data_IF_237981314800
#
_entry.id   IF_237981314800
#
_cell.length_a   1.000
_cell.length_b   1.000
_cell.length_c   1.000
_cell.angle_alpha   90.00
_cell.angle_beta   90.00
_cell.angle_gamma   90.00
#
_symmetry.space_group_name_H-M   'P 1'
#
loop_
_entity.id
_entity.type
_entity.pdbx_description
1 polymer ?
#
# COMPACT_ATOMS: atom_id res chain seq x y z
N UNK A 1 -2.57 36.14 3.78
CA UNK A 1 -1.27 35.21 3.90
C UNK A 1 -1.90 33.71 4.57
N UNK A 2 -1.06 32.85 4.04
CA UNK A 2 -1.50 31.61 4.54
C UNK A 2 -0.76 31.26 5.78
N UNK A 3 -1.75 30.24 6.83
CA UNK A 3 -0.74 29.38 7.73
C UNK A 3 -0.19 28.62 7.41
N UNK A 4 -0.19 28.21 6.48
CA UNK A 4 1.30 27.04 6.06
C UNK A 4 0.74 26.80 4.04
N UNK A 5 2.05 26.75 3.92
CA UNK A 5 2.00 26.71 2.16
C UNK A 5 1.09 25.12 1.74
N UNK A 6 1.62 24.30 2.80
CA UNK A 6 0.69 22.82 2.42
C UNK A 6 -0.60 22.30 3.92
N UNK A 7 -1.20 21.99 3.62
CA UNK A 7 -2.37 21.18 4.44
C UNK A 7 -2.16 19.89 4.17
N UNK A 8 -1.58 18.50 4.74
CA UNK A 8 -2.12 17.42 3.99
C UNK A 8 -2.97 16.79 5.42
N UNK A 9 -4.04 16.44 4.60
CA UNK A 9 -5.21 15.87 5.47
C UNK A 9 -5.03 14.41 5.30
N UNK A 10 -4.57 13.67 6.42
CA UNK A 10 -4.70 12.13 6.97
C UNK A 10 -2.69 12.34 6.70
N UNK A 11 -3.29 10.95 8.07
CA UNK A 11 -1.40 10.58 8.97
C UNK A 11 -1.25 9.27 8.51
N UNK A 12 -2.13 8.93 7.58
CA UNK A 12 -1.09 7.41 7.21
C UNK A 12 0.14 7.55 6.68
N UNK A 13 0.50 6.00 6.22
CA UNK A 13 1.67 6.27 5.45
C UNK A 13 2.91 7.33 4.46
N UNK A 14 1.46 7.24 3.58
CA UNK A 14 1.08 8.37 1.94
C UNK A 14 1.41 9.91 3.08
N UNK A 15 0.59 9.89 3.69
CA UNK A 15 0.83 11.66 4.37
C UNK A 15 1.60 12.56 5.17
N UNK A 16 2.30 10.82 6.22
CA UNK A 16 3.46 11.21 6.62
C UNK A 16 4.23 11.58 5.67
N UNK A 17 4.29 10.26 4.89
CA UNK A 17 5.84 10.54 3.90
C UNK A 17 5.65 11.78 2.70
N UNK A 18 4.90 12.20 2.54
CA UNK A 18 4.31 13.71 2.18
C UNK A 18 5.09 15.00 3.02
N UNK A 19 4.36 14.93 4.34
CA UNK A 19 4.78 15.71 5.33
C UNK A 19 6.55 16.02 4.92
N UNK A 20 6.66 14.51 5.66
CA UNK A 20 8.42 14.56 5.92
C UNK A 20 9.02 15.06 5.19
N UNK A 21 8.58 14.73 3.34
CA UNK A 21 9.60 15.01 2.06
C UNK A 21 9.01 16.67 2.09
N UNK A 22 7.87 17.47 2.15
CA UNK A 22 8.02 18.65 2.03
C UNK A 22 8.71 19.19 3.06
N UNK A 23 8.77 19.58 3.74
CA UNK A 23 9.69 19.85 5.16
C UNK A 23 10.92 19.45 4.99
N UNK A 24 11.89 18.41 4.75
CA UNK A 24 12.57 18.37 3.89
C UNK A 24 13.35 18.73 2.89
N UNK A 25 12.71 19.43 2.17
CA UNK A 25 12.39 20.37 1.17
C UNK A 25 12.38 22.33 1.24
N UNK A 26 12.36 22.38 2.86
CA UNK A 26 12.01 23.36 3.02
C UNK A 26 10.56 24.12 2.70
N UNK A 27 9.52 23.20 2.50
CA UNK A 27 8.20 23.57 2.61
C UNK A 27 7.72 23.68 3.80
N UNK A 28 6.91 24.60 4.05
CA UNK A 28 5.93 24.55 5.41
C UNK A 28 4.80 23.61 5.13
N UNK A 29 4.34 22.41 6.13
CA UNK A 29 3.33 21.89 5.83
C UNK A 29 2.91 21.47 6.75
N UNK A 30 1.68 21.54 7.51
CA UNK A 30 1.02 20.89 8.10
C UNK A 30 0.25 19.59 8.38
N UNK A 31 0.40 18.70 9.01
CA UNK A 31 -0.69 17.22 8.94
C UNK A 31 -1.29 17.41 9.53
N UNK A 32 -2.38 17.03 9.29
CA UNK A 32 -3.90 16.43 9.98
C UNK A 32 -4.43 15.14 10.18
N UNK A 33 -5.28 14.95 10.95
CA UNK A 33 -5.56 13.27 11.11
C UNK A 33 -6.79 13.25 12.03
N UNK A 34 -7.83 12.54 11.23
CA UNK A 34 -9.70 12.69 12.50
C UNK A 34 -9.02 11.91 12.94
N UNK A 35 -8.29 10.78 13.42
CA UNK A 35 -7.66 10.26 14.76
C UNK A 35 -6.99 10.65 16.15
N UNK A 36 -7.13 10.09 16.88
CA UNK A 36 -6.44 10.73 17.84
C UNK A 36 -5.26 9.69 18.07
N UNK A 37 -5.09 8.66 17.34
CA UNK A 37 -3.82 8.01 17.11
C UNK A 37 -3.35 7.75 16.21
N UNK A 38 -2.55 6.54 15.34
CA UNK A 38 -1.91 6.26 14.10
C UNK A 38 -3.20 4.75 14.36
N UNK A 39 -3.90 4.32 13.00
CA UNK A 39 -4.81 3.07 12.84
C UNK A 39 -3.82 1.91 13.15
N UNK A 40 -4.11 1.21 14.38
CA UNK A 40 -3.19 0.05 14.59
C UNK A 40 -3.83 -1.02 13.37
N UNK A 41 -4.27 -0.56 12.33
CA UNK A 41 -4.63 -2.11 11.31
C UNK A 41 -3.77 -2.04 10.65
N UNK A 42 -2.92 -3.18 10.89
CA UNK A 42 -1.83 -3.35 9.62
C UNK A 42 -2.31 -4.06 8.30
N UNK A 43 -2.46 -3.34 7.00
CA UNK A 43 -3.36 -3.90 6.21
C UNK A 43 -2.00 -4.55 5.46
N UNK A 44 -1.28 -3.32 5.15
CA UNK A 44 0.07 -4.15 4.41
C UNK A 44 1.41 -4.33 5.08
N UNK A 45 2.62 -5.38 4.52
CA UNK A 45 3.26 -5.66 5.18
C UNK A 45 4.06 -5.80 4.31
N UNK A 46 4.27 -5.27 2.90
CA UNK A 46 5.85 -5.25 2.06
C UNK A 46 5.75 -4.03 1.94
N UNK A 47 7.20 -3.77 1.85
CA UNK A 47 7.78 -2.28 1.11
C UNK A 47 8.51 -2.59 0.37
N UNK A 48 8.36 -2.53 -1.00
CA UNK A 48 8.95 -3.00 -2.74
C UNK A 48 10.13 -1.87 -2.34
N UNK A 49 10.74 -2.34 -3.53
CA UNK A 49 12.30 -2.01 -4.03
C UNK A 49 12.25 -0.76 -4.43
N UNK A 50 11.30 -0.19 -5.01
CA UNK A 50 11.52 1.16 -5.18
C UNK A 50 10.68 2.37 -4.30
N UNK A 51 9.99 2.08 -3.53
CA UNK A 51 9.28 2.71 -2.13
C UNK A 51 10.49 2.60 -1.35
N UNK A 52 11.59 1.95 -0.99
CA UNK A 52 12.72 2.15 -0.24
C UNK A 52 13.96 3.40 -1.03
N UNK A 53 13.85 3.01 -2.39
CA UNK A 53 14.68 4.05 -3.42
C UNK A 53 13.82 5.84 -3.10
N UNK A 54 12.98 5.95 -3.07
CA UNK A 54 12.21 7.02 -2.98
C UNK A 54 12.60 7.47 -1.12
N UNK A 55 12.37 6.82 -0.47
CA UNK A 55 12.16 6.91 0.77
C UNK A 55 14.14 7.08 1.60
N UNK A 56 15.19 7.10 0.42
CA UNK A 56 16.15 7.44 0.87
C UNK A 56 16.41 8.97 0.94
N UNK A 57 15.07 9.50 0.65
CA UNK A 57 15.20 10.89 0.35
C UNK A 57 14.92 11.65 1.55
N UNK A 58 14.53 11.39 2.53
CA UNK A 58 13.76 11.44 3.74
C UNK A 58 14.74 10.70 4.56
N UNK A 59 16.14 9.83 4.16
CA UNK A 59 16.69 8.97 5.22
C UNK A 59 16.08 7.97 6.39
N UNK A 60 14.75 7.09 5.36
CA UNK A 60 13.75 6.79 6.27
C UNK A 60 14.16 4.99 5.50
N UNK A 61 14.81 4.66 4.87
CA UNK A 61 14.80 3.48 4.19
C UNK A 61 15.91 2.58 4.64
N UNK A 62 16.88 3.27 5.56
CA UNK A 62 18.07 2.56 6.00
C UNK A 62 17.69 1.82 7.46
N UNK A 63 16.20 3.04 8.39
CA UNK A 63 15.64 2.32 9.35
C UNK A 63 14.66 1.41 9.40
N UNK A 64 13.94 1.58 7.75
CA UNK A 64 13.02 0.07 8.25
C UNK A 64 13.72 -1.00 7.20
N UNK A 65 15.10 -1.09 7.09
CA UNK A 65 15.53 -2.27 6.67
C UNK A 65 16.20 -2.84 7.88
N UNK A 66 16.66 -2.04 8.42
CA UNK A 66 16.82 -2.49 9.77
C UNK A 66 16.18 -3.45 10.72
N UNK A 67 14.79 -2.46 10.72
CA UNK A 67 13.59 -3.54 11.82
C UNK A 67 12.86 -4.61 10.69
N UNK A 68 13.20 -4.39 9.40
CA UNK A 68 12.33 -5.20 8.57
C UNK A 68 12.97 -6.59 8.48
N UNK A 69 12.15 -7.60 7.63
CA UNK A 69 12.88 -8.78 7.24
C UNK A 69 12.99 -9.28 5.86
N UNK A 70 14.26 -9.59 5.49
CA UNK A 70 14.38 -9.14 4.20
C UNK A 70 13.66 -11.02 3.21
N UNK A 71 12.99 -10.47 2.61
CA UNK A 71 12.48 -11.48 1.45
C UNK A 71 12.81 -11.31 0.45
N UNK A 72 13.86 -11.87 -0.34
CA UNK A 72 14.79 -12.03 -1.58
C UNK A 72 13.87 -12.79 -2.78
N UNK A 73 12.62 -13.37 -2.40
CA UNK A 73 12.10 -14.68 -3.39
C UNK A 73 10.26 -14.21 -3.10
N UNK A 74 9.88 -14.53 -3.97
CA UNK A 74 8.49 -13.98 -4.40
C UNK A 74 7.95 -15.85 -5.20
N UNK A 75 7.45 -16.67 -4.45
CA UNK A 75 6.74 -17.68 -5.19
C UNK A 75 5.32 -17.86 -5.42
N UNK A 76 4.84 -18.46 -6.59
CA UNK A 76 3.12 -18.73 -7.05
C UNK A 76 3.58 -20.58 -6.51
N UNK A 77 2.80 -20.80 -6.17
CA UNK A 77 2.64 -22.77 -5.72
C UNK A 77 1.66 -23.19 -5.77
N UNK A 78 1.36 -24.12 -6.06
CA UNK A 78 0.13 -25.50 -5.61
C UNK A 78 0.95 -26.58 -4.88
N UNK A 79 0.47 -25.90 -3.34
CA UNK A 79 1.17 -26.96 -2.78
C UNK A 79 2.55 -26.96 -2.47
N UNK A 80 3.61 -28.18 -2.59
CA UNK A 80 4.69 -27.98 -2.91
C UNK A 80 5.72 -27.71 -3.93
N UNK A 81 4.50 -27.83 -5.32
CA UNK A 81 4.88 -27.31 -6.35
C UNK A 81 4.95 -25.67 -6.82
N UNK A 82 6.15 -25.24 -7.08
CA UNK A 82 6.58 -24.19 -7.48
C UNK A 82 5.59 -24.20 -8.88
N UNK A 83 5.26 -23.22 -9.31
CA UNK A 83 4.71 -22.84 -10.60
C UNK A 83 5.31 -21.71 -11.16
N UNK A 84 5.40 -20.65 -10.62
CA UNK A 84 6.34 -19.27 -10.90
C UNK A 84 7.34 -18.87 -9.59
N UNK A 85 8.68 -19.39 -10.18
CA UNK A 85 9.54 -18.83 -9.04
C UNK A 85 9.82 -16.71 -9.52
N UNK A 86 9.63 -16.08 -8.74
CA UNK A 86 10.43 -14.61 -8.80
C UNK A 86 11.70 -14.54 -7.56
N UNK A 87 12.63 -14.46 -8.17
CA UNK A 87 13.94 -13.59 -7.66
C UNK A 87 13.84 -12.56 -7.94
N UNK A 88 14.00 -11.50 -6.71
CA UNK A 88 15.08 -10.09 -7.10
C UNK A 88 16.09 -10.01 -6.66
N UNK A 89 17.10 -10.81 -6.49
CA UNK A 89 18.53 -10.96 -6.36
C UNK A 89 19.37 -10.06 -7.75
N UNK A 90 18.65 -10.72 -8.70
CA UNK A 90 19.24 -9.91 -10.13
C UNK A 90 18.28 -8.21 -10.25
N UNK A 91 17.94 -7.93 -9.98
CA UNK A 91 17.49 -6.66 -9.94
C UNK A 91 17.99 -5.60 -9.88
N UNK A 92 18.16 -4.68 -10.67
CA UNK A 92 19.29 -3.10 -11.29
C UNK A 92 19.01 -2.19 -9.93
N UNK A 93 19.27 -2.60 -8.53
CA UNK A 93 18.67 -1.76 -7.18
C UNK A 93 19.39 -2.09 -6.20
N UNK A 94 19.61 -0.92 -5.00
CA UNK A 94 20.06 -1.17 -3.76
C UNK A 94 19.60 -2.25 -2.90
N UNK A 95 18.09 -2.38 -3.80
CA UNK A 95 17.24 -3.19 -2.73
C UNK A 95 16.73 -4.22 -3.28
N UNK A 96 17.17 -5.56 -3.69
CA UNK A 96 17.22 -6.28 -4.77
C UNK A 96 16.43 -7.28 -3.58
N UNK A 97 15.34 -6.83 -3.16
CA UNK A 97 14.31 -8.02 -2.36
C UNK A 97 12.85 -6.96 -2.08
N UNK A 98 12.31 -8.06 -1.78
CA UNK A 98 10.37 -7.03 -0.77
C UNK A 98 11.22 -7.43 0.92
N UNK A 99 10.84 -6.09 1.33
CA UNK A 99 11.34 -5.84 2.77
C UNK A 99 9.99 -5.89 3.47
N UNK A 100 10.03 -6.82 4.54
CA UNK A 100 8.72 -7.21 4.98
C UNK A 100 8.56 -6.49 6.16
N UNK A 101 7.62 -5.59 6.17
CA UNK A 101 7.75 -4.73 7.74
C UNK A 101 5.88 -4.47 7.58
N UNK A 102 5.51 -4.22 9.11
CA UNK A 102 4.30 -3.79 9.04
C UNK A 102 3.94 -2.27 8.60
N UNK A 103 2.65 -2.09 8.45
CA UNK A 103 2.35 -0.54 8.14
C UNK A 103 2.36 0.11 9.16
N UNK A 104 2.12 -0.35 10.31
CA UNK A 104 2.35 0.12 11.63
C UNK A 104 3.94 0.79 12.22
N UNK A 105 4.86 -0.41 12.14
CA UNK A 105 6.32 -0.08 11.89
C UNK A 105 6.20 1.21 10.63
N UNK A 106 6.51 1.14 9.75
CA UNK A 106 6.12 1.88 8.41
C UNK A 106 5.57 3.34 8.56
N UNK A 107 4.69 3.69 9.25
CA UNK A 107 4.12 4.64 9.99
C UNK A 107 4.64 5.20 11.03
N UNK A 108 4.76 4.87 11.96
CA UNK A 108 5.67 4.65 13.19
C UNK A 108 7.84 5.42 13.17
N UNK A 109 7.64 4.73 11.60
CA UNK A 109 8.94 4.88 11.36
C UNK A 109 9.05 6.52 10.49
N UNK A 110 8.53 6.46 9.69
CA UNK A 110 7.94 8.37 8.93
C UNK A 110 7.38 9.21 9.60
N UNK A 111 6.51 8.89 10.82
CA UNK A 111 6.10 9.96 12.08
C UNK A 111 7.55 10.23 13.10
N UNK A 112 8.33 9.19 13.31
CA UNK A 112 9.50 9.52 13.55
C UNK A 112 10.27 10.61 13.13
N UNK A 113 10.58 10.25 11.71
CA UNK A 113 11.34 10.98 11.06
C UNK A 113 10.72 12.20 10.56
N UNK A 114 9.05 12.63 10.53
CA UNK A 114 8.58 13.62 10.34
C UNK A 114 8.83 14.67 11.42
N UNK A 115 9.00 14.14 12.70
CA UNK A 115 8.98 14.83 13.88
C UNK A 115 10.62 15.54 14.39
N UNK A 116 11.25 14.70 13.65
CA UNK A 116 13.18 14.91 13.79
C UNK A 116 13.00 15.67 12.90
N UNK A 117 12.59 16.10 12.03
CA UNK A 117 12.63 17.33 10.57
C UNK A 117 11.62 18.78 11.21
N UNK A 118 11.51 18.64 12.17
CA UNK A 118 10.63 19.71 13.25
C UNK A 118 8.97 19.59 12.60
N UNK A 119 8.48 19.01 12.02
CA UNK A 119 7.21 18.72 11.48
C UNK A 119 6.07 18.30 12.37
N UNK A 120 4.95 18.02 12.95
CA UNK A 120 3.52 17.38 13.77
C UNK A 120 2.89 17.26 13.12
N UNK A 121 2.24 15.91 13.34
CA UNK A 121 0.19 16.09 13.72
C UNK A 121 -0.50 16.63 14.35
N UNK A 122 -1.18 16.85 13.75
CA UNK A 122 -2.66 17.57 14.56
C UNK A 122 -3.47 16.54 14.62
N UNK A 123 -3.32 15.98 16.07
CA UNK A 123 -4.83 14.80 16.14
C UNK A 123 -5.32 15.52 17.57
N UNK A 124 -6.68 14.86 17.39
CA UNK A 124 -7.73 14.78 16.60
C UNK A 124 -8.15 16.07 15.45
N UNK A 125 -7.97 16.01 14.66
CA UNK A 125 -8.52 17.10 13.23
C UNK A 125 -9.46 16.38 12.17
N UNK A 126 -10.40 16.55 12.56
CA UNK A 126 -11.48 15.76 11.61
C UNK A 126 -11.71 17.06 10.21
N UNK A 127 -11.44 16.88 8.89
CA UNK A 127 -11.99 17.58 8.00
C UNK A 127 -13.17 18.18 7.81
N UNK A 128 -14.41 19.28 7.98
CA UNK A 128 -15.76 19.25 7.55
C UNK A 128 -15.16 19.90 6.31
N UNK A 129 -14.81 20.98 6.01
CA UNK A 129 -15.12 21.95 4.73
C UNK A 129 -13.97 22.57 3.73
N UNK A 130 -13.85 22.34 2.83
CA UNK A 130 -12.80 23.50 2.21
C UNK A 130 -13.18 24.29 1.46
N UNK A 131 -12.68 25.45 1.07
CA UNK A 131 -13.19 27.04 0.33
C UNK A 131 -11.96 27.17 -0.32
N UNK A 132 -11.93 26.49 -1.51
CA UNK A 132 -10.75 27.42 -2.14
C UNK A 132 -11.16 28.97 -2.95
N UNK A 133 -10.22 29.18 -3.20
CA UNK A 133 -10.35 31.05 -4.09
C UNK A 133 -9.10 31.02 -4.66
N UNK A 134 -8.87 31.73 -5.60
CA UNK A 134 -7.23 32.65 -5.78
C UNK A 134 -5.98 32.34 -5.53
N UNK A 135 -5.86 32.69 -3.87
CA UNK A 135 -4.75 32.89 -3.05
C UNK A 135 -4.52 31.39 -2.49
N UNK A 136 -5.52 30.37 -1.92
CA UNK A 136 -5.82 29.26 -1.19
C UNK A 136 -6.89 28.56 -1.11
N UNK A 137 -6.39 28.01 0.01
CA UNK A 137 -8.07 27.47 0.25
C UNK A 137 -7.54 27.75 2.02
N UNK A 138 -9.32 27.68 2.76
CA UNK A 138 -9.58 27.24 3.58
C UNK A 138 -9.97 26.42 4.04
N UNK A 139 -9.70 25.53 5.14
CA UNK A 139 -10.05 24.51 5.40
C UNK A 139 -10.60 25.02 6.84
N UNK A 140 -11.58 24.07 7.01
CA UNK A 140 -12.14 24.42 8.27
C UNK A 140 -12.56 22.76 9.17
N UNK A 141 -12.69 22.31 10.20
CA UNK A 141 -12.72 21.55 11.11
C UNK A 141 -13.69 21.14 11.86
N UNK A 142 -14.08 20.00 12.21
CA UNK A 142 -15.32 19.90 13.50
C UNK A 142 -15.33 20.50 14.35
N UNK A 143 -14.32 20.90 15.15
CA UNK A 143 -14.13 21.60 16.04
C UNK A 143 -13.89 23.30 15.79
N UNK A 144 -14.62 23.55 14.79
CA UNK A 144 -14.56 24.77 14.52
C UNK A 144 -13.54 25.72 13.99
N UNK A 145 -12.17 25.11 14.35
CA UNK A 145 -11.01 25.85 14.21
C UNK A 145 -10.85 25.81 12.28
N UNK A 146 -9.77 26.73 11.82
CA UNK A 146 -9.64 27.06 10.63
C UNK A 146 -8.01 27.06 10.39
N UNK A 147 -7.74 26.54 9.16
CA UNK A 147 -6.33 26.69 8.64
C UNK A 147 -6.40 27.00 7.63
N UNK A 148 -5.57 28.16 6.99
CA UNK A 148 -5.46 28.75 5.55
C UNK A 148 -3.80 28.67 4.85
N UNK A 149 -4.42 27.60 3.76
CA UNK A 149 -3.07 26.86 2.89
C UNK A 149 -3.13 27.29 1.67
N UNK A 150 -1.77 27.74 1.16
CA UNK A 150 -1.63 27.37 -0.50
C UNK A 150 -2.27 26.34 -1.41
N UNK A 151 -2.00 24.82 -0.87
CA UNK A 151 -2.34 24.01 -1.01
C UNK A 151 -3.17 22.91 -0.17
N UNK A 152 -3.80 21.77 -0.22
CA UNK A 152 -4.40 21.14 0.33
C UNK A 152 -4.33 19.82 -0.75
N UNK A 153 -3.92 18.99 0.30
CA UNK A 153 -3.67 17.43 -0.11
C UNK A 153 -4.55 16.56 0.75
N UNK A 154 -5.45 16.16 0.04
CA UNK A 154 -6.05 14.74 0.28
C UNK A 154 -4.93 12.92 0.31
N UNK A 155 -4.74 12.55 1.56
CA UNK A 155 -4.03 11.48 1.83
C UNK A 155 -5.08 10.54 2.94
N UNK A 156 -6.14 10.57 2.97
CA UNK A 156 -7.26 10.72 3.73
C UNK A 156 -8.12 9.28 3.69
N UNK A 157 -7.58 8.55 3.18
CA UNK A 157 -7.61 7.40 2.62
C UNK A 157 -9.13 7.05 1.75
N UNK A 158 -9.60 6.32 1.50
CA UNK A 158 -10.80 5.33 0.82
C UNK A 158 -11.95 6.15 1.00
N UNK A 159 -12.11 6.44 1.85
CA UNK A 159 -13.19 7.82 2.16
C UNK A 159 -13.01 9.53 1.98
N UNK A 160 -12.06 9.87 1.24
CA UNK A 160 -11.60 11.09 1.46
C UNK A 160 -12.68 11.85 1.18
N UNK A 161 -12.40 13.07 1.78
CA UNK A 161 -13.12 14.38 2.50
C UNK A 161 -12.79 15.15 1.31
N UNK A 162 -11.19 15.20 1.31
CA UNK A 162 -10.47 16.15 0.23
C UNK A 162 -10.94 15.99 -0.92
N UNK A 163 -11.05 14.58 -1.77
CA UNK A 163 -11.64 14.03 -2.82
C UNK A 163 -13.30 14.82 -3.52
N UNK A 164 -13.64 14.10 -2.38
CA UNK A 164 -15.77 14.83 -2.20
C UNK A 164 -15.87 15.97 -2.26
N UNK A 165 -15.02 16.96 -1.76
CA UNK A 165 -15.93 18.15 -1.33
C UNK A 165 -14.44 19.00 -2.78
N UNK A 166 -13.69 18.12 -3.76
CA UNK A 166 -12.97 18.79 -4.82
C UNK A 166 -13.72 18.43 -5.74
N UNK A 167 -14.76 17.82 -5.49
CA UNK A 167 -15.80 17.18 -6.60
C UNK A 167 -15.21 16.19 -7.76
N UNK A 168 -14.17 15.52 -7.07
CA UNK A 168 -13.87 14.65 -8.24
C UNK A 168 -14.43 12.91 -7.80
N UNK A 169 -14.90 12.22 -9.27
CA UNK A 169 -15.41 11.39 -9.21
C UNK A 169 -14.15 10.12 -8.85
N UNK A 170 -14.81 8.84 -8.48
CA UNK A 170 -14.26 7.66 -7.69
C UNK A 170 -14.51 6.48 -8.54
N UNK A 171 -14.34 5.90 -10.03
CA UNK A 171 -14.75 5.69 -10.28
C UNK A 171 -13.92 4.06 -10.18
N UNK A 172 -14.90 2.97 -10.26
CA UNK A 172 -14.44 1.64 -10.35
C UNK A 172 -15.49 0.60 -9.88
N UNK A 173 -15.20 -0.61 -9.27
CA UNK A 173 -16.49 -1.42 -8.97
C UNK A 173 -15.51 -2.14 -7.43
N UNK A 174 -16.24 -3.05 -6.64
CA UNK A 174 -16.04 -3.45 -5.49
C UNK A 174 -16.46 -5.31 -6.22
N UNK A 175 -15.52 -5.79 -5.51
CA UNK A 175 -15.11 -7.48 -5.65
C UNK A 175 -16.58 -8.00 -4.77
N UNK A 176 -16.91 -8.65 -4.81
CA UNK A 176 -18.34 -9.22 -4.13
C UNK A 176 -17.28 -10.45 -2.31
N UNK A 177 -16.41 -10.82 -3.19
CA UNK A 177 -15.86 -11.44 -2.14
C UNK A 177 -15.13 -11.12 -1.13
N UNK A 178 -15.20 -11.58 0.42
CA UNK A 178 -14.59 -11.13 1.25
C UNK A 178 -12.89 -11.64 1.32
N UNK A 179 -12.24 -11.09 1.88
CA UNK A 179 -10.66 -11.60 2.17
C UNK A 179 -10.89 -11.82 3.92
N UNK A 180 -10.27 -12.64 4.42
CA UNK A 180 -9.78 -13.15 5.82
C UNK A 180 -8.25 -12.51 5.64
N UNK A 181 -7.77 -11.62 6.95
CA UNK A 181 -6.26 -11.78 7.25
C UNK A 181 -6.00 -11.59 8.53
N UNK A 182 -4.80 -12.55 8.69
CA UNK A 182 -4.87 -12.78 10.10
C UNK A 182 -3.12 -13.15 10.21
N UNK A 183 -2.55 -12.04 11.66
CA UNK A 183 -1.39 -12.49 11.90
C UNK A 183 -1.46 -13.83 12.80
N UNK A 184 0.10 -14.71 12.73
CA UNK A 184 0.02 -15.54 13.67
C UNK A 184 1.55 -15.98 13.75
N UNK A 185 1.51 -16.75 14.75
CA UNK A 185 2.58 -17.59 14.72
C UNK A 185 2.66 -18.83 14.83
N UNK A 186 3.18 -19.52 13.40
CA UNK A 186 3.67 -20.97 13.04
C UNK A 186 4.61 -21.70 13.30
N UNK A 187 4.57 -22.90 13.80
CA UNK A 187 5.29 -23.78 13.25
C UNK A 187 5.04 -24.47 12.02
N UNK A 188 6.44 -25.45 11.66
CA UNK A 188 6.11 -26.05 10.19
C UNK A 188 7.23 -25.51 9.61
N UNK A 189 7.28 -25.61 8.14
CA UNK A 189 8.32 -25.42 7.25
C UNK A 189 7.97 -24.49 6.36
N UNK A 190 7.61 -23.22 6.90
CA UNK A 190 7.25 -22.08 6.26
C UNK A 190 8.38 -21.00 5.88
N UNK A 191 9.08 -20.92 4.98
CA UNK A 191 10.51 -20.18 4.81
C UNK A 191 10.15 -19.08 5.61
N UNK A 192 11.51 -18.30 5.92
CA UNK A 192 11.40 -16.60 6.19
C UNK A 192 11.48 -15.81 5.25
N UNK A 193 12.37 -16.37 4.33
CA UNK A 193 12.77 -15.82 3.42
C UNK A 193 12.25 -15.67 1.93
N UNK A 194 11.23 -15.86 2.12
CA UNK A 194 10.28 -16.04 0.76
C UNK A 194 8.43 -15.62 0.82
N UNK A 195 8.06 -14.54 -0.02
CA UNK A 195 6.31 -14.58 -0.03
C UNK A 195 5.98 -15.71 -0.71
N UNK A 196 5.20 -16.15 0.47
CA UNK A 196 3.80 -17.52 -1.00
C UNK A 196 2.61 -17.07 -1.40
N UNK A 197 2.47 -17.46 -2.79
CA UNK A 197 1.40 -17.22 -2.87
C UNK A 197 0.74 -18.54 -3.84
N UNK A 198 0.02 -19.18 -2.62
CA UNK A 198 -0.69 -20.71 -2.92
C UNK A 198 -2.04 -20.45 -3.78
N UNK A 199 -1.68 -21.16 -5.22
CA UNK A 199 -2.84 -21.11 -5.76
C UNK A 199 -3.43 -22.92 -6.27
N UNK A 200 -4.13 -22.75 -4.55
CA UNK A 200 -4.50 -24.53 -4.47
C UNK A 200 -6.10 -24.44 -5.48
N UNK A 201 -6.29 -25.58 -5.54
CA UNK A 201 -7.98 -25.92 -5.85
C UNK A 201 -8.87 -25.75 -4.96
N UNK A 202 -8.85 -25.36 -3.52
CA UNK A 202 -9.46 -25.18 -2.64
C UNK A 202 -9.62 -22.88 -2.58
N UNK A 203 -8.61 -23.04 -3.55
CA UNK A 203 -8.32 -21.70 -3.01
C UNK A 203 -7.18 -20.52 -3.52
N UNK A 204 -6.85 -19.32 -3.27
CA UNK A 204 -5.43 -18.65 -2.87
C UNK A 204 -5.64 -18.32 -1.42
N UNK A 205 -3.84 -18.65 -1.12
CA UNK A 205 -3.97 -17.88 -0.02
C UNK A 205 -2.36 -17.57 0.07
N UNK A 206 -1.73 -16.42 0.51
CA UNK A 206 -0.55 -15.58 1.07
C UNK A 206 -0.32 -16.32 1.97
N UNK A 207 1.03 -16.69 1.89
CA UNK A 207 1.74 -17.21 3.37
C UNK A 207 3.57 -16.08 3.51
N UNK A 208 3.37 -15.00 4.31
CA UNK A 208 4.06 -13.70 4.16
C UNK A 208 5.18 -13.57 5.46
N UNK A 209 5.82 -13.93 5.74
CA UNK A 209 7.01 -13.53 6.85
C UNK A 209 6.80 -12.33 7.53
N UNK A 210 7.13 -12.11 8.37
CA UNK A 210 6.67 -10.66 9.22
C UNK A 210 8.33 -10.52 10.79
N UNK A 211 8.83 -9.47 10.86
CA UNK A 211 10.01 -9.28 11.92
C UNK A 211 9.34 -10.88 13.42
N UNK A 212 9.96 -10.81 14.24
CA UNK A 212 9.36 -11.37 15.16
C UNK A 212 8.53 -12.50 15.35
N UNK A 213 9.45 -13.58 14.07
CA UNK A 213 8.71 -15.10 13.92
C UNK A 213 6.94 -15.02 13.46
N UNK A 214 6.64 -14.08 13.30
CA UNK A 214 5.07 -14.01 12.69
C UNK A 214 5.12 -14.24 11.32
N UNK A 215 3.63 -14.85 11.27
CA UNK A 215 3.38 -14.70 9.09
C UNK A 215 2.04 -14.37 9.23
N UNK A 216 1.78 -13.64 8.07
CA UNK A 216 0.76 -12.93 7.70
C UNK A 216 0.09 -13.39 7.01
N UNK A 217 -1.21 -13.76 6.93
CA UNK A 217 -2.05 -15.16 5.89
C UNK A 217 -2.99 -14.01 5.42
N UNK A 218 -3.08 -14.29 4.33
CA UNK A 218 -4.29 -13.34 3.59
C UNK A 218 -5.01 -14.40 2.36
N UNK A 219 -6.65 -14.44 2.94
CA UNK A 219 -7.09 -15.57 1.84
C UNK A 219 -8.61 -15.11 1.41
N UNK A 220 -8.54 -15.13 0.28
CA UNK A 220 -10.19 -15.19 0.12
C UNK A 220 -11.15 -15.83 0.17
N UNK A 221 -12.17 -15.59 1.30
CA UNK A 221 -13.37 -16.83 1.92
C UNK A 221 -14.74 -15.92 1.56
N UNK A 222 -15.74 -15.97 1.18
CA UNK A 222 -16.87 -15.41 1.41
C UNK A 222 -17.24 -15.83 2.53
N UNK A 223 -17.21 -16.81 3.20
CA UNK A 223 -17.85 -16.80 4.89
C UNK A 223 -16.92 -16.08 5.79
N UNK A 224 -15.64 -15.60 5.40
CA UNK A 224 -14.66 -14.78 6.69
C UNK A 224 -15.61 -14.46 7.72
N UNK A 225 -15.08 -14.73 8.84
CA UNK A 225 -15.46 -14.21 10.60
C UNK A 225 -14.90 -12.52 10.07
N UNK A 226 -15.68 -11.88 10.87
CA UNK A 226 -15.11 -10.22 11.29
C UNK A 226 -13.95 -10.33 11.76
N UNK A 227 -13.79 -11.21 13.22
CA UNK A 227 -12.27 -11.85 13.51
C UNK A 227 -12.21 -13.22 13.47
N UNK A 228 -11.40 -13.66 12.22
CA UNK A 228 -10.99 -15.05 12.26
C UNK A 228 -10.48 -15.72 13.20
N UNK A 229 -10.59 -17.09 13.48
CA UNK A 229 -9.86 -17.78 14.62
C UNK A 229 -8.97 -18.60 14.25
N UNK A 230 -8.31 -19.21 15.42
CA UNK A 230 -7.24 -19.92 15.04
C UNK A 230 -7.29 -21.26 13.74
N UNK A 231 -9.05 -21.69 14.22
CA UNK A 231 -9.13 -23.32 13.40
C UNK A 231 -9.75 -22.65 12.11
N UNK A 232 -10.15 -21.14 12.06
CA UNK A 232 -10.21 -20.96 10.72
C UNK A 232 -8.68 -20.76 9.55
N UNK A 233 -8.09 -20.44 10.79
CA UNK A 233 -7.24 -20.19 9.56
C UNK A 233 -6.27 -20.93 9.36
N UNK A 234 -6.38 -22.03 10.62
CA UNK A 234 -5.79 -23.61 10.22
C UNK A 234 -6.24 -23.84 9.23
N UNK A 235 -7.79 -24.11 8.96
CA UNK A 235 -7.95 -24.98 8.02
C UNK A 235 -8.17 -24.17 6.71
N UNK A 236 -8.00 -23.38 6.33
CA UNK A 236 -7.26 -22.39 5.20
C UNK A 236 -6.02 -22.26 5.06
N UNK A 237 -4.93 -22.72 5.68
CA UNK A 237 -3.69 -23.34 5.55
C UNK A 237 -3.46 -24.96 5.26
N UNK A 238 -4.32 -25.47 5.67
CA UNK A 238 -4.22 -27.05 5.65
C UNK A 238 -5.55 -27.47 3.80
N UNK A 239 -5.70 -26.47 3.52
CA UNK A 239 -6.56 -26.75 2.82
C UNK A 239 -5.95 -26.15 1.21
N UNK A 240 -5.13 -25.44 1.71
CA UNK A 240 -4.14 -24.00 0.69
C UNK A 240 -3.15 -24.31 0.62
N UNK A 241 -2.13 -24.69 1.41
CA UNK A 241 -0.64 -24.86 1.90
C UNK A 241 -0.25 -25.36 1.04
N UNK A 242 0.78 -26.32 2.24
CA UNK A 242 1.10 -27.36 1.60
C UNK A 242 1.00 -28.64 1.83
N UNK A 243 -0.18 -28.26 2.65
CA UNK A 243 -1.15 -29.56 2.82
C UNK A 243 -1.33 -29.38 4.86
N UNK A 244 -2.20 -30.38 4.89
CA UNK A 244 -2.88 -30.93 5.96
C UNK A 244 -1.43 -31.25 7.28
N UNK A 245 -1.54 -30.28 8.69
CA UNK A 245 -1.19 -30.53 9.52
C UNK A 245 0.90 -30.17 9.48
N UNK A 246 1.16 -29.55 7.80
CA UNK A 246 2.63 -29.01 7.19
C UNK A 246 2.60 -27.43 8.31
N UNK A 247 1.89 -26.83 8.22
CA UNK A 247 1.92 -25.22 8.68
C UNK A 247 1.12 -25.48 9.76
N UNK A 248 1.25 -25.43 11.60
CA UNK A 248 0.38 -25.56 12.59
C UNK A 248 0.10 -24.48 12.84
N UNK A 249 -0.36 -23.07 13.14
CA UNK A 249 -1.03 -22.04 13.83
C UNK A 249 -0.96 -22.39 15.15
N UNK A 250 -0.13 -21.78 16.10
CA UNK A 250 -0.07 -22.03 17.45
C UNK A 250 -0.38 -21.04 18.23
N UNK A 251 -0.32 -19.25 17.69
CA UNK A 251 -1.26 -18.19 18.11
C UNK A 251 -1.69 -17.66 17.23
N UNK A 252 -3.44 -16.48 17.16
CA UNK A 252 -3.50 -15.90 16.21
C UNK A 252 -3.43 -14.38 17.40
N UNK A 253 -2.54 -13.35 16.48
CA UNK A 253 -2.08 -11.94 17.55
C UNK A 253 -2.99 -11.24 17.00
N UNK A 254 -3.42 -11.25 15.67
CA UNK A 254 -4.39 -10.34 14.92
C UNK A 254 -5.07 -10.71 13.93
N UNK A 255 -6.64 -10.40 13.61
CA UNK A 255 -7.49 -10.96 12.56
C UNK A 255 -8.33 -9.94 12.06
N UNK A 256 -8.76 -9.78 10.95
CA UNK A 256 -9.88 -8.90 10.31
C UNK A 256 -10.46 -9.37 9.32
N UNK A 257 -11.23 -9.37 8.87
CA UNK A 257 -11.92 -9.42 7.49
C UNK A 257 -12.43 -7.72 6.55
N UNK A 258 -11.74 -8.02 5.17
CA UNK A 258 -11.81 -6.62 4.44
C UNK A 258 -13.14 -7.12 3.24
N UNK A 259 -13.23 -6.16 2.39
CA UNK A 259 -13.74 -6.48 0.61
C UNK A 259 -12.58 -5.32 0.46
N UNK A 260 -12.14 -5.76 -0.99
CA UNK A 260 -11.48 -5.48 -2.25
C UNK A 260 -12.26 -4.00 -3.38
N UNK A 261 -11.86 -3.01 -3.16
CA UNK A 261 -12.24 -1.95 -3.64
C UNK A 261 -11.69 -1.80 -4.83
N UNK A 262 -11.55 -1.38 -6.10
CA UNK A 262 -11.00 -1.12 -7.23
C UNK A 262 -11.54 -0.39 -8.08
N UNK A 263 -11.15 1.08 -7.56
CA UNK A 263 -11.47 2.33 -7.52
C UNK A 263 -10.15 3.08 -8.09
N UNK A 264 -10.17 3.94 -9.13
CA UNK A 264 -8.95 5.47 -9.40
C UNK A 264 -10.08 6.42 -9.61
N UNK A 265 -9.91 7.51 -9.02
CA UNK A 265 -10.21 8.93 -8.96
C UNK A 265 -9.92 9.82 -10.25
N UNK A 266 -11.06 10.40 -10.56
CA UNK A 266 -11.29 10.67 -12.12
C UNK A 266 -9.96 12.06 -12.88
N UNK A 267 -9.98 12.79 -11.86
CA UNK A 267 -7.98 12.89 -11.55
C UNK A 267 -7.44 13.08 -10.33
N UNK A 268 -6.52 13.73 -10.34
CA UNK A 268 -5.62 13.91 -8.81
C UNK A 268 -5.49 15.17 -8.37
N UNK A 269 -6.00 15.95 -9.06
CA UNK A 269 -5.61 17.79 -9.43
C UNK A 269 -7.19 18.47 -9.56
N UNK A 270 -7.82 19.50 -8.75
CA UNK A 270 -8.18 20.03 -8.63
C UNK A 270 -8.36 21.60 -7.74
N UNK A 271 -7.44 22.40 -9.09
CA UNK A 271 -7.04 23.82 -8.74
C UNK A 271 -5.61 23.49 -7.68
N UNK A 272 -5.89 23.79 -6.41
CA UNK A 272 -5.39 23.64 -4.98
C UNK A 272 -5.33 22.56 -4.37
N UNK A 273 -6.56 21.90 -5.30
CA UNK A 273 -6.97 20.61 -3.93
C UNK A 273 -6.02 19.35 -5.12
N UNK A 274 -5.24 18.46 -4.74
CA UNK A 274 -4.48 17.70 -4.77
C UNK A 274 -4.62 15.95 -3.89
N UNK A 275 -4.86 15.30 -4.82
CA UNK A 275 -4.59 13.53 -3.81
C UNK A 275 -3.87 12.52 -4.03
N UNK A 276 -3.54 12.13 -2.83
CA UNK A 276 -2.46 10.76 -2.79
C UNK A 276 -2.64 9.32 -2.00
N UNK A 277 -2.31 8.31 -2.57
CA UNK A 277 -2.62 7.08 -1.56
C UNK A 277 -4.15 6.73 -2.01
N UNK A 278 -4.61 6.29 -0.91
CA UNK A 278 -5.88 5.52 -1.07
C UNK A 278 -7.51 6.83 -1.53
N UNK A 279 -6.53 7.93 -1.23
CA UNK A 279 -8.13 9.30 -1.48
C UNK A 279 -7.73 9.12 -2.91
N UNK A 280 -6.59 8.49 -3.94
CA UNK A 280 -6.61 8.89 -5.06
C UNK A 280 -6.96 7.58 -5.99
N UNK A 281 -6.53 6.27 -5.29
CA UNK A 281 -6.71 4.97 -5.79
C UNK A 281 -6.52 4.03 -5.09
N UNK A 282 -7.78 2.81 -4.79
CA UNK A 282 -7.75 1.31 -3.91
C UNK A 282 -8.18 0.56 -5.00
N UNK A 283 -7.11 -0.48 -4.54
CA UNK A 283 -6.62 -2.24 -5.12
C UNK A 283 -6.91 -3.18 -4.30
N UNK A 284 -6.52 -4.13 -5.11
CA UNK A 284 -6.60 -5.39 -4.33
C UNK A 284 -5.15 -5.46 -3.75
N UNK A 285 -4.83 -5.89 -2.62
CA UNK A 285 -3.70 -6.48 -1.60
C UNK A 285 -2.91 -7.01 -2.39
N UNK A 286 -3.55 -8.42 -3.27
CA UNK A 286 -2.49 -8.89 -4.75
C UNK A 286 -1.25 -8.70 -4.98
N UNK A 287 0.02 -8.96 -4.52
CA UNK A 287 1.11 -8.38 -4.78
C UNK A 287 1.42 -7.09 -3.86
N UNK A 288 0.89 -6.85 -2.41
CA UNK A 288 1.35 -5.93 -1.64
C UNK A 288 1.66 -4.32 -2.26
N UNK A 289 1.34 -3.73 -3.64
CA UNK A 289 1.43 -2.49 -4.04
C UNK A 289 0.66 -1.48 -3.41
N UNK A 290 -0.35 -1.04 -2.88
CA UNK A 290 -1.45 -0.24 -2.16
C UNK A 290 -0.26 1.11 -1.21
N UNK A 291 0.41 0.63 -0.29
CA UNK A 291 0.82 1.48 0.60
C UNK A 291 2.09 2.21 -0.26
N UNK A 292 2.86 1.39 -0.97
CA UNK A 292 3.94 1.02 -1.41
C UNK A 292 3.73 2.38 -2.25
N UNK A 293 2.78 2.68 -3.44
CA UNK A 293 2.38 3.40 -4.79
C UNK A 293 1.56 4.58 -3.90
N UNK A 294 1.05 4.84 -2.38
CA UNK A 294 0.53 5.84 -1.89
C UNK A 294 2.25 7.10 -1.66
N UNK A 295 3.19 5.98 -1.56
CA UNK A 295 4.46 6.25 -0.83
C UNK A 295 5.27 6.90 -1.91
N UNK A 296 5.07 6.85 -3.19
CA UNK A 296 5.64 6.96 -4.38
C UNK A 296 4.76 8.07 -4.85
N UNK A 297 3.29 8.13 -4.64
CA UNK A 297 2.73 9.60 -4.90
C UNK A 297 3.42 10.63 -4.02
N UNK A 298 3.20 10.36 -2.42
CA UNK A 298 3.80 11.27 -1.98
C UNK A 298 5.11 12.30 -1.69
N UNK A 299 6.07 11.33 -2.18
CA UNK A 299 7.39 11.46 -2.30
C UNK A 299 7.41 12.38 -4.08
N UNK A 300 6.61 12.00 -4.84
CA UNK A 300 6.93 13.18 -6.19
C UNK A 300 5.98 13.48 -6.45
N UNK A 301 4.45 13.82 -5.55
CA UNK A 301 4.14 15.22 -5.25
C UNK A 301 4.79 16.12 -4.62
N UNK A 302 5.12 15.95 -3.68
CA UNK A 302 6.14 17.05 -2.52
C UNK A 302 7.37 17.49 -3.88
N UNK A 303 8.12 16.60 -4.42
CA UNK A 303 8.76 17.61 -5.30
C UNK A 303 7.70 18.33 -6.36
N UNK A 304 7.25 17.73 -6.73
CA UNK A 304 6.19 18.78 -7.60
C UNK A 304 6.02 20.42 -7.15
N UNK A 305 5.22 19.95 -5.80
CA UNK A 305 4.93 21.06 -4.70
C UNK A 305 6.27 22.22 -4.31
N UNK A 306 7.41 21.65 -4.13
CA UNK A 306 8.54 22.23 -3.77
C UNK A 306 8.89 23.11 -5.06
N UNK A 307 8.96 22.38 -6.26
CA UNK A 307 9.27 23.27 -7.56
C UNK A 307 8.13 24.34 -7.70
N UNK A 308 6.97 23.98 -8.01
CA UNK A 308 5.81 25.37 -8.25
C UNK A 308 5.87 26.32 -6.71
N UNK A 309 5.82 25.78 -5.43
CA UNK A 309 6.20 26.72 -4.42
C UNK A 309 7.43 27.42 -4.41
N UNK A 310 8.62 27.02 -5.06
CA UNK A 310 9.79 27.98 -5.20
C UNK A 310 9.33 28.99 -6.53
N UNK A 311 8.59 28.70 -7.46
CA UNK A 311 7.99 29.96 -8.45
C UNK A 311 8.15 29.24 -9.40
N UNK A 312 8.61 27.73 -10.01
CA UNK A 312 8.30 26.78 -10.83
C UNK A 312 6.89 26.89 -11.44
N UNK A 313 6.91 26.33 -12.62
CA UNK A 313 5.93 25.72 -13.83
C UNK A 313 4.73 25.36 -13.08
N UNK A 314 3.21 25.84 -12.48
CA UNK A 314 2.10 24.81 -11.99
C UNK A 314 1.86 23.80 -12.98
N UNK A 315 2.77 23.50 -14.28
CA UNK A 315 2.41 22.60 -15.46
C UNK A 315 2.52 21.09 -14.71
N UNK A 316 3.75 21.66 -13.58
CA UNK A 316 4.40 20.22 -12.91
C UNK A 316 3.36 19.38 -11.40
N UNK A 317 2.28 20.25 -11.18
CA UNK A 317 1.53 19.47 -10.43
C UNK A 317 0.20 18.69 -11.61
N UNK A 318 -0.11 19.24 -12.43
CA UNK A 318 -0.22 18.47 -13.79
C UNK A 318 -0.11 17.37 -14.23
N UNK A 319 1.07 17.08 -14.44
CA UNK A 319 2.43 15.94 -14.74
C UNK A 319 2.41 15.37 -13.65
N UNK A 320 2.41 15.55 -12.13
CA UNK A 320 1.98 14.16 -11.12
C UNK A 320 1.06 13.84 -11.41
N UNK A 321 -0.19 14.60 -11.55
CA UNK A 321 -1.66 14.13 -11.66
C UNK A 321 -1.93 13.25 -12.31
N UNK A 322 -1.63 13.23 -13.51
CA UNK A 322 -1.51 12.25 -15.05
C UNK A 322 -0.43 11.38 -15.04
N UNK A 323 0.65 11.43 -14.36
CA UNK A 323 1.43 10.31 -13.82
C UNK A 323 0.98 9.40 -13.45
N UNK A 324 0.82 9.87 -12.09
CA UNK A 324 0.47 8.78 -10.82
C UNK A 324 -0.63 8.26 -11.13
N UNK A 325 -1.86 8.74 -12.01
CA UNK A 325 -3.03 8.00 -11.96
C UNK A 325 -3.19 7.13 -13.12
N UNK A 326 -1.90 7.34 -14.45
CA UNK A 326 -1.67 6.39 -15.25
C UNK A 326 -0.90 4.82 -14.62
N UNK A 327 0.06 5.30 -13.27
CA UNK A 327 0.52 4.16 -12.62
C UNK A 327 -0.12 3.73 -11.56
N UNK A 328 -1.68 4.24 -11.36
CA UNK A 328 -2.69 3.67 -10.31
C UNK A 328 -3.24 3.01 -11.40
N UNK A 329 -3.79 3.20 -12.71
CA UNK A 329 -4.35 2.06 -13.45
C UNK A 329 -3.56 1.02 -13.83
N UNK A 330 -2.17 1.30 -14.07
CA UNK A 330 -1.45 0.00 -15.00
C UNK A 330 -1.39 -1.10 -13.36
N UNK A 331 -1.38 -0.63 -11.49
CA UNK A 331 -1.56 -1.00 -10.90
C UNK A 331 -2.73 -2.11 -10.83
N UNK A 332 -3.88 -1.07 -10.83
CA UNK A 332 -4.86 -2.06 -11.07
C UNK A 332 -5.18 -2.81 -12.00
N UNK A 333 -4.95 -3.04 -13.13
CA UNK A 333 -4.42 -3.85 -14.07
C UNK A 333 -3.99 -5.30 -13.67
N UNK A 334 -2.80 -4.76 -13.29
CA UNK A 334 -1.99 -6.06 -12.53
C UNK A 334 -2.70 -7.12 -11.57
N UNK A 335 -3.07 -6.26 -10.32
CA UNK A 335 -4.08 -6.76 -9.32
C UNK A 335 -4.84 -7.38 -9.81
N UNK A 336 -5.64 -6.59 -10.44
CA UNK A 336 -6.96 -7.40 -11.08
C UNK A 336 -7.16 -8.18 -11.62
N UNK A 337 -5.62 -8.88 -12.93
CA UNK A 337 -5.71 -10.04 -13.47
C UNK A 337 -5.06 -11.04 -12.36
N UNK A 338 -4.45 -10.46 -11.26
CA UNK A 338 -3.96 -11.97 -9.87
C UNK A 338 -5.13 -11.78 -9.66
N UNK A 339 -6.01 -11.41 -9.05
CA UNK A 339 -7.36 -11.41 -8.11
C UNK A 339 -8.22 -12.71 -9.20
N UNK A 340 -8.46 -11.71 -10.26
CA UNK A 340 -9.30 -12.89 -11.15
C UNK A 340 -8.40 -14.02 -11.24
N UNK A 341 -7.29 -14.56 -11.80
CA UNK A 341 -6.68 -16.04 -11.45
C UNK A 341 -7.22 -16.53 -10.71
N UNK A 342 -7.06 -15.82 -9.00
CA UNK A 342 -7.40 -16.44 -7.88
C UNK A 342 -8.73 -16.90 -7.72
N UNK A 343 -9.89 -16.19 -8.17
CA UNK A 343 -10.87 -16.43 -7.62
C UNK A 343 -11.64 -17.36 -9.37
N UNK A 344 -11.16 -17.98 -9.97
CA UNK A 344 -11.30 -19.02 -11.37
C UNK A 344 -12.21 -19.64 -10.16
N UNK A 345 -13.56 -20.52 -11.25
CA UNK A 345 -14.15 -21.75 -10.84
C UNK A 345 -12.88 -23.13 -10.34
N UNK A 346 -13.63 -23.75 -10.08
CA UNK A 346 -12.59 -24.91 -8.95
C UNK A 346 -12.41 -25.62 -10.48
N UNK A 347 -13.15 -26.39 -11.67
CA UNK A 347 -13.16 -26.59 -12.89
C UNK A 347 -11.63 -26.47 -13.49
N UNK A 348 -11.33 -24.73 -13.77
CA UNK A 348 -10.70 -23.90 -14.17
C UNK A 348 -9.59 -24.25 -13.67
N UNK A 349 -9.32 -24.20 -12.59
CA UNK A 349 -7.19 -23.98 -11.64
C UNK A 349 -6.50 -25.20 -11.39
N UNK A 350 -7.08 -26.61 -12.27
CA UNK A 350 -5.92 -27.02 -12.86
C UNK A 350 -4.81 -26.56 -14.04
N UNK A 351 -6.08 -26.33 -15.20
CA UNK A 351 -6.04 -25.26 -16.66
C UNK A 351 -5.11 -24.31 -16.15
N UNK A 352 -5.37 -23.50 -15.18
CA UNK A 352 -4.92 -22.23 -14.70
C UNK A 352 -3.49 -22.75 -14.10
N UNK A 353 -3.06 -23.30 -13.32
CA UNK A 353 -1.78 -24.04 -12.86
C UNK A 353 -0.95 -23.95 -13.53
N UNK A 354 -1.62 -25.50 -14.79
CA UNK A 354 -0.68 -25.58 -15.72
C UNK A 354 0.00 -24.12 -17.03
N UNK A 355 -1.00 -23.03 -17.15
CA UNK A 355 -0.81 -22.21 -17.56
C UNK A 355 0.51 -21.25 -17.11
N UNK A 356 0.07 -21.06 -15.55
CA UNK A 356 1.07 -20.48 -14.92
C UNK A 356 2.74 -20.97 -14.33
N UNK A 357 2.99 -22.29 -14.67
CA UNK A 357 4.00 -23.44 -14.38
C UNK A 357 4.20 -22.91 -16.08
N UNK A 358 3.70 -22.88 -16.97
CA UNK A 358 4.48 -23.21 -18.46
C UNK A 358 4.69 -21.76 -18.24
N UNK A 359 4.15 -20.08 -18.55
CA UNK A 359 4.51 -19.11 -18.50
C UNK A 359 6.54 -18.60 -17.12
N UNK A 360 5.79 -19.54 -16.18
CA UNK A 360 6.99 -19.52 -14.98
C UNK A 360 8.25 -20.19 -15.68
N UNK A 361 8.06 -21.35 -16.46
CA UNK A 361 9.41 -21.77 -17.18
C UNK A 361 10.49 -20.67 -18.76
N UNK A 362 9.30 -19.77 -18.49
CA UNK A 362 9.95 -18.14 -19.74
C UNK A 362 11.03 -17.31 -18.50
N UNK A 363 12.00 -17.31 -18.83
CA UNK A 363 12.99 -16.45 -18.13
C UNK A 363 12.27 -14.58 -18.07
N UNK A 364 12.20 -14.46 -19.13
CA UNK A 364 11.39 -13.13 -19.66
C UNK A 364 10.34 -13.07 -18.80
N UNK A 365 9.69 -13.65 -18.63
CA UNK A 365 8.39 -13.48 -17.52
C UNK A 365 8.66 -13.55 -16.17
N UNK A 366 9.27 -13.97 -15.99
CA UNK A 366 9.77 -14.16 -14.21
C UNK A 366 10.13 -12.71 -14.07
N UNK A 367 11.16 -12.27 -14.87
CA UNK A 367 11.86 -11.21 -14.77
C UNK A 367 11.45 -9.83 -14.63
N UNK A 368 10.09 -9.64 -15.62
CA UNK A 368 8.82 -8.82 -15.97
C UNK A 368 8.34 -8.81 -14.43
N UNK A 369 7.80 -10.18 -13.90
CA UNK A 369 7.16 -10.12 -12.69
C UNK A 369 7.85 -9.52 -11.10
N UNK A 370 9.22 -9.40 -11.41
CA UNK A 370 10.21 -9.22 -10.36
C UNK A 370 10.07 -7.69 -10.60
N UNK A 371 10.54 -7.25 -11.84
CA UNK A 371 10.28 -5.58 -12.10
C UNK A 371 8.96 -5.07 -11.59
N UNK A 372 7.97 -5.51 -12.06
CA UNK A 372 6.20 -5.18 -11.58
C UNK A 372 6.19 -5.67 -10.14
N UNK A 373 6.39 -6.53 -9.65
CA UNK A 373 6.15 -6.56 -8.22
C UNK A 373 6.72 -5.87 -6.95
N UNK A 374 8.45 -5.28 -7.55
CA UNK A 374 9.42 -3.98 -7.30
C UNK A 374 9.15 -2.84 -6.97
N UNK A 375 8.26 -2.87 -8.63
CA UNK A 375 7.87 -1.48 -8.26
C UNK A 375 8.49 -0.49 -9.42
N UNK A 376 9.65 -0.71 -9.76
CA UNK A 376 10.66 -0.05 -10.78
C UNK A 376 10.58 -0.08 -12.06
N UNK A 377 9.31 -0.68 -12.15
CA UNK A 377 8.85 -0.61 -13.35
C UNK A 377 8.31 0.94 -13.41
N UNK A 378 8.14 1.87 -13.05
CA UNK A 378 7.32 2.99 -12.30
C UNK A 378 8.64 4.06 -12.04
N UNK A 379 10.20 3.94 -12.39
CA UNK A 379 11.10 4.64 -12.18
C UNK A 379 11.00 6.03 -13.11
#
# INVERSE_FOLDING_TARGET
MNDTDVLVVGAGPTGLALGASLIAKGVHAVVVDALAEGQNTTRAAVVNARTLEVLEEVDVARRMVKEGLIAPRFTMRAGRQILIPVDFSELPTKYPYSLMLSQADTERLLLQRLHELGGQVVRPKSLSRLAPDADGVTATFDDGDTIRAGYVVGADGMHSTVREQAGIGFTGSEFAESFALADVRLTGGAPRDEVILFYATEGLTVVAPLPGDIYRIVAPAADAPKTPSVEFVQALLDSRAFGPGELVVNELLWGTRFHIHHRVADTYRAGRLLLAGDAAHVHSPAGGQGMNLGITDAISLAGALAHVLGGGSDTALDAYATNQRRWAEQVLKLTGRLTRMATLPRPMRPIRNSGIRLAGSVPAVRRQLAVQLSGLNRR
#
